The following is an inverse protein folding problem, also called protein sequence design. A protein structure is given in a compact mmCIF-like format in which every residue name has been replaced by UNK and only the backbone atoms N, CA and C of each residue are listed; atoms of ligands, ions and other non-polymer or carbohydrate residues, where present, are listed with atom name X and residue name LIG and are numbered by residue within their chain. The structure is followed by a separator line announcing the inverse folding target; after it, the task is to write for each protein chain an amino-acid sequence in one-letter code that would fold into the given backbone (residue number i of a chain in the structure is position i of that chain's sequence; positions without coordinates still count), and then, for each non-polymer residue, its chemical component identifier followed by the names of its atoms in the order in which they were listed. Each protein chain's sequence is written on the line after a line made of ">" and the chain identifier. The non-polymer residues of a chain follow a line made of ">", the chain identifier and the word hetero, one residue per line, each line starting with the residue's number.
data_IF_913096373132
#
_entry.id   IF_913096373132
#
_cell.length_a   1.000
_cell.length_b   1.000
_cell.length_c   1.000
_cell.angle_alpha   90.00
_cell.angle_beta   90.00
_cell.angle_gamma   90.00
#
_symmetry.space_group_name_H-M   'P 1'
#
loop_
_entity.id
_entity.type
_entity.pdbx_description
1 polymer ?
#
# COMPACT_ATOMS: atom_id res chain seq x y z
N UNK A 1 17.49 -25.94 -4.66
CA UNK A 1 15.78 -25.50 -5.14
C UNK A 1 15.10 -24.81 -3.96
N UNK A 2 14.65 -25.20 -2.78
CA UNK A 2 14.09 -24.42 -2.05
C UNK A 2 14.25 -22.95 -1.59
N UNK A 3 15.52 -22.12 -1.69
CA UNK A 3 15.75 -20.88 -1.03
C UNK A 3 15.46 -19.91 -2.08
N UNK A 4 15.73 -20.25 -3.35
CA UNK A 4 15.82 -19.44 -4.66
C UNK A 4 14.80 -20.13 -6.04
N UNK A 5 13.75 -20.71 -5.38
CA UNK A 5 12.57 -21.27 -6.30
C UNK A 5 11.03 -21.37 -5.58
N UNK A 6 11.22 -22.62 -4.27
CA UNK A 6 9.96 -22.59 -3.66
C UNK A 6 9.27 -21.35 -2.99
N UNK A 7 10.17 -21.08 -2.45
CA UNK A 7 10.27 -19.94 -1.31
C UNK A 7 9.33 -18.49 -1.88
N UNK A 8 10.41 -18.40 -2.55
CA UNK A 8 9.93 -17.15 -4.05
C UNK A 8 8.50 -17.24 -4.45
N UNK A 9 8.63 -18.03 -4.84
CA UNK A 9 7.47 -18.65 -5.83
C UNK A 9 5.97 -18.56 -5.22
N UNK A 10 6.36 -19.63 -3.35
CA UNK A 10 5.15 -19.97 -2.45
C UNK A 10 4.89 -18.18 -2.02
N UNK A 11 5.65 -17.06 -1.93
CA UNK A 11 6.09 -15.56 -1.61
C UNK A 11 5.43 -14.79 -2.46
N UNK A 12 5.41 -15.25 -3.96
CA UNK A 12 4.81 -14.38 -5.27
C UNK A 12 3.25 -15.31 -5.21
N UNK A 13 2.97 -16.16 -4.95
CA UNK A 13 1.57 -16.79 -5.19
C UNK A 13 0.66 -15.79 -4.32
N UNK A 14 1.05 -15.25 -2.44
CA UNK A 14 0.94 -14.75 -1.46
C UNK A 14 0.61 -13.06 -2.27
N UNK A 15 1.64 -12.84 -2.62
CA UNK A 15 1.24 -11.28 -3.00
C UNK A 15 0.25 -11.50 -3.98
N UNK A 16 0.42 -12.26 -5.12
CA UNK A 16 -0.64 -12.08 -6.07
C UNK A 16 -2.12 -12.25 -6.04
N UNK A 17 -2.09 -13.14 -4.58
CA UNK A 17 -3.26 -13.12 -4.23
C UNK A 17 -4.40 -12.31 -3.63
N UNK A 18 -3.04 -11.58 -3.09
CA UNK A 18 -3.40 -10.29 -2.13
C UNK A 18 -3.96 -9.26 -3.41
N UNK A 19 -2.94 -9.30 -4.32
CA UNK A 19 -3.55 -8.11 -5.20
C UNK A 19 -5.08 -8.38 -6.10
N UNK A 20 -5.42 -9.88 -6.05
CA UNK A 20 -6.50 -10.41 -6.73
C UNK A 20 -7.91 -9.59 -5.95
N UNK A 21 -7.58 -9.95 -4.60
CA UNK A 21 -8.06 -9.53 -3.21
C UNK A 21 -8.74 -7.67 -3.37
N UNK A 22 -7.51 -7.19 -3.20
CA UNK A 22 -7.37 -5.53 -3.61
C UNK A 22 -8.90 -5.36 -4.62
N UNK A 23 -8.08 -5.97 -5.97
CA UNK A 23 -8.78 -6.07 -7.27
C UNK A 23 -10.56 -6.00 -7.49
N UNK A 24 -10.89 -6.87 -6.63
CA UNK A 24 -12.23 -7.27 -6.16
C UNK A 24 -13.09 -6.05 -5.30
N UNK A 25 -12.25 -5.99 -4.53
CA UNK A 25 -12.80 -4.62 -3.69
C UNK A 25 -12.74 -3.32 -4.32
N UNK A 26 -11.66 -3.32 -5.36
CA UNK A 26 -11.84 -1.88 -6.16
C UNK A 26 -13.42 -2.13 -7.10
N UNK A 27 -13.08 -3.12 -7.96
CA UNK A 27 -14.68 -3.60 -8.35
C UNK A 27 -15.51 -3.33 -7.69
N UNK A 28 -15.87 -4.05 -6.73
CA UNK A 28 -17.14 -3.73 -5.73
C UNK A 28 -17.68 -2.11 -5.47
N UNK A 29 -16.36 -1.73 -5.54
CA UNK A 29 -16.24 -0.09 -5.04
C UNK A 29 -17.04 0.06 -6.31
N UNK A 30 -16.34 0.20 -7.32
CA UNK A 30 -17.07 0.72 -8.87
C UNK A 30 -18.07 0.50 -8.93
N UNK A 31 -18.70 -0.48 -8.75
CA UNK A 31 -19.93 -0.78 -8.93
C UNK A 31 -21.23 -0.05 -8.57
N UNK A 32 -20.97 -0.06 -7.13
CA UNK A 32 -21.19 0.73 -5.83
C UNK A 32 -21.38 2.33 -6.63
N UNK A 33 -20.34 2.69 -7.14
CA UNK A 33 -20.37 4.01 -7.83
C UNK A 33 -21.16 4.55 -9.30
N UNK A 34 -21.10 3.32 -9.51
CA UNK A 34 -21.88 3.59 -11.02
C UNK A 34 -23.89 3.06 -10.55
N UNK A 35 -24.03 2.46 -9.77
CA UNK A 35 -25.00 2.27 -8.64
C UNK A 35 -25.75 3.57 -8.32
N UNK A 36 -24.70 4.30 -7.16
CA UNK A 36 -25.00 5.60 -7.14
C UNK A 36 -25.38 6.79 -8.32
N UNK A 37 -24.84 6.57 -9.20
CA UNK A 37 -25.08 7.16 -10.61
C UNK A 37 -26.55 7.13 -10.83
N UNK A 38 -26.74 6.24 -10.86
CA UNK A 38 -28.10 5.13 -11.19
C UNK A 38 -29.69 5.58 -10.63
N UNK A 39 -29.06 5.62 -9.41
CA UNK A 39 -30.21 5.95 -7.79
C UNK A 39 -30.11 7.58 -8.56
N UNK A 40 -29.06 7.94 -8.56
CA UNK A 40 -29.14 10.06 -8.45
C UNK A 40 -29.93 10.13 -10.24
N UNK A 41 -30.67 9.43 -10.92
CA UNK A 41 -30.97 9.66 -12.27
C UNK A 41 -29.94 10.08 -13.48
N UNK A 42 -28.89 9.44 -13.27
CA UNK A 42 -28.00 9.76 -14.32
C UNK A 42 -28.15 8.43 -15.78
N UNK A 43 -28.08 8.73 -17.31
CA UNK A 43 -27.98 7.77 -18.02
C UNK A 43 -27.16 7.67 -18.93
N UNK A 44 -26.96 6.83 -19.23
CA UNK A 44 -25.57 6.71 -19.89
C UNK A 44 -25.91 6.85 -21.36
N UNK A 45 -24.79 7.82 -21.86
CA UNK A 45 -25.05 8.24 -23.22
C UNK A 45 -24.93 7.10 -24.74
N UNK A 46 -24.12 5.94 -23.88
CA UNK A 46 -23.59 4.81 -24.96
C UNK A 46 -24.03 3.43 -24.20
N UNK A 47 -24.73 2.77 -24.70
CA UNK A 47 -25.52 1.72 -23.76
C UNK A 47 -24.35 0.39 -24.18
N UNK A 48 -23.32 0.96 -24.80
CA UNK A 48 -22.03 -0.29 -24.92
C UNK A 48 -21.22 -0.19 -23.62
N UNK A 49 -21.27 0.79 -23.16
CA UNK A 49 -20.36 0.91 -21.84
C UNK A 49 -20.64 0.66 -21.01
N UNK A 50 -21.87 -0.05 -20.42
CA UNK A 50 -22.87 -0.85 -19.67
C UNK A 50 -21.73 -2.05 -19.44
N UNK A 51 -21.35 -2.14 -18.20
CA UNK A 51 -20.64 -3.23 -17.62
C UNK A 51 -21.99 -3.64 -16.63
N UNK A 52 -22.04 -5.19 -16.62
CA UNK A 52 -22.68 -6.08 -15.69
C UNK A 52 -21.95 -6.18 -14.27
N UNK A 53 -22.67 -5.68 -13.26
CA UNK A 53 -22.01 -5.76 -12.31
C UNK A 53 -21.09 -7.17 -11.66
N UNK A 54 -19.83 -6.67 -11.28
CA UNK A 54 -18.96 -7.93 -11.04
C UNK A 54 -19.37 -8.79 -10.09
N UNK A 55 -19.10 -10.30 -10.03
CA UNK A 55 -19.37 -11.18 -9.37
C UNK A 55 -18.19 -12.20 -9.40
N UNK A 56 -17.83 -12.07 -7.87
CA UNK A 56 -16.36 -12.72 -7.61
C UNK A 56 -16.64 -14.44 -7.61
N UNK A 57 -17.56 -15.05 -7.58
CA UNK A 57 -18.21 -16.33 -7.68
C UNK A 57 -17.56 -16.64 -8.77
N UNK A 58 -18.47 -16.57 -9.78
CA UNK A 58 -18.83 -16.20 -10.98
C UNK A 58 -17.58 -15.93 -11.93
N UNK A 59 -16.92 -15.02 -11.74
CA UNK A 59 -15.73 -14.60 -11.99
C UNK A 59 -14.62 -15.92 -11.93
N UNK A 60 -14.52 -16.34 -10.73
CA UNK A 60 -13.59 -17.17 -10.31
C UNK A 60 -13.88 -18.85 -11.15
N UNK A 61 -15.25 -18.79 -10.76
CA UNK A 61 -15.37 -20.39 -11.85
C UNK A 61 -15.07 -20.04 -13.41
N UNK A 62 -15.31 -18.95 -13.85
CA UNK A 62 -15.35 -18.95 -15.48
C UNK A 62 -13.50 -18.75 -15.60
N UNK A 63 -12.57 -18.43 -14.23
CA UNK A 63 -11.47 -18.09 -14.72
C UNK A 63 -10.88 -19.85 -14.81
N UNK A 64 -10.96 -20.46 -13.57
CA UNK A 64 -10.88 -21.85 -13.44
C UNK A 64 -11.48 -22.81 -14.59
N UNK A 65 -12.77 -22.37 -15.53
CA UNK A 65 -13.03 -23.37 -16.44
C UNK A 65 -12.38 -22.95 -17.50
N UNK A 66 -12.24 -21.53 -17.86
CA UNK A 66 -11.88 -21.17 -19.03
C UNK A 66 -10.41 -20.78 -20.08
N UNK A 67 -9.49 -19.80 -18.49
CA UNK A 67 -8.54 -19.29 -18.52
C UNK A 67 -7.47 -20.16 -18.27
N UNK A 68 -7.77 -20.97 -16.60
CA UNK A 68 -6.81 -21.96 -16.34
C UNK A 68 -6.20 -22.86 -17.37
N UNK A 69 -7.11 -24.04 -18.53
CA UNK A 69 -6.78 -24.61 -18.77
C UNK A 69 -5.88 -24.25 -20.33
N UNK A 70 -6.34 -22.76 -20.98
CA UNK A 70 -5.75 -22.23 -21.81
C UNK A 70 -3.89 -21.66 -21.07
N UNK A 71 -3.74 -21.43 -20.05
CA UNK A 71 -2.56 -21.10 -19.51
C UNK A 71 -1.81 -22.70 -18.91
N UNK A 72 -2.34 -23.10 -18.56
CA UNK A 72 -1.74 -24.57 -18.43
C UNK A 72 -1.43 -25.46 -19.71
N UNK A 73 -2.18 -25.46 -20.87
CA UNK A 73 -1.86 -25.34 -22.14
C UNK A 73 -0.90 -25.48 -22.77
N UNK A 74 0.03 -24.30 -22.29
CA UNK A 74 0.91 -23.68 -23.08
C UNK A 74 2.17 -23.68 -22.94
N UNK A 75 3.19 -23.99 -24.13
CA UNK A 75 4.39 -25.22 -24.30
C UNK A 75 5.23 -24.50 -23.24
N UNK A 76 5.71 -26.17 -22.38
CA UNK A 76 6.39 -25.76 -21.08
C UNK A 76 7.17 -24.79 -21.34
N UNK A 77 7.20 -23.77 -20.24
CA UNK A 77 8.58 -23.04 -19.90
C UNK A 77 8.85 -21.77 -20.65
N UNK A 78 8.65 -21.14 -21.71
CA UNK A 78 8.48 -20.27 -22.34
C UNK A 78 8.21 -18.77 -21.52
N UNK A 79 7.28 -18.70 -20.29
CA UNK A 79 6.29 -18.09 -20.45
C UNK A 79 6.27 -17.76 -18.88
N UNK A 80 8.17 -17.10 -18.46
CA UNK A 80 8.03 -16.42 -17.05
C UNK A 80 7.90 -15.17 -17.46
N UNK A 81 6.80 -14.41 -18.12
CA UNK A 81 6.78 -13.00 -18.08
C UNK A 81 7.68 -11.84 -17.90
N UNK A 82 7.89 -11.01 -18.32
CA UNK A 82 8.94 -9.96 -17.44
C UNK A 82 8.42 -9.63 -16.24
N UNK A 83 6.60 -9.41 -16.20
CA UNK A 83 6.30 -8.72 -14.93
C UNK A 83 6.41 -10.09 -13.63
N UNK A 84 6.14 -11.52 -13.90
CA UNK A 84 6.86 -12.22 -12.79
C UNK A 84 7.76 -12.34 -12.57
N UNK A 85 9.25 -12.25 -13.62
CA UNK A 85 10.45 -12.03 -13.29
C UNK A 85 10.57 -10.21 -12.48
N UNK A 86 10.29 -9.60 -12.65
CA UNK A 86 10.03 -8.23 -11.81
C UNK A 86 9.72 -8.68 -10.64
N UNK A 87 8.69 -9.25 -9.98
CA UNK A 87 7.71 -10.20 -9.07
C UNK A 87 8.43 -10.60 -8.01
N UNK A 88 8.89 -12.01 -8.66
CA UNK A 88 10.38 -12.88 -8.34
C UNK A 88 11.51 -12.04 -7.64
N UNK A 89 12.07 -10.95 -8.41
CA UNK A 89 13.26 -10.21 -8.04
C UNK A 89 13.04 -9.04 -7.21
N UNK A 90 11.73 -8.48 -7.01
CA UNK A 90 11.09 -7.79 -5.82
C UNK A 90 10.92 -8.54 -4.58
N UNK A 91 10.68 -9.26 -4.37
CA UNK A 91 10.37 -10.47 -3.42
C UNK A 91 11.60 -11.49 -2.97
N UNK A 92 12.74 -11.81 -3.90
CA UNK A 92 14.10 -12.51 -3.30
C UNK A 92 14.67 -11.20 -2.85
N UNK A 93 14.96 -9.93 -3.54
CA UNK A 93 15.34 -8.90 -2.74
C UNK A 93 14.60 -8.56 -1.29
N UNK A 94 13.29 -8.11 -0.79
CA UNK A 94 12.60 -8.40 0.20
C UNK A 94 13.19 -9.21 1.55
N UNK A 95 13.24 -10.82 0.71
CA UNK A 95 14.02 -11.74 1.19
C UNK A 95 15.11 -11.10 2.02
N UNK A 96 15.86 -10.81 1.10
CA UNK A 96 17.37 -10.31 1.33
C UNK A 96 17.79 -9.57 2.06
N UNK A 97 16.77 -8.47 2.18
CA UNK A 97 16.51 -7.36 3.40
C UNK A 97 15.89 -8.33 4.34
N UNK A 98 15.27 -8.75 4.76
CA UNK A 98 14.61 -8.68 5.81
C UNK A 98 15.69 -9.97 7.12
N UNK A 99 16.42 -11.20 6.20
CA UNK A 99 17.53 -11.58 6.00
C UNK A 99 18.46 -10.64 7.18
N UNK A 100 19.16 -9.89 6.46
CA UNK A 100 20.29 -8.99 6.85
C UNK A 100 19.57 -8.33 8.33
N UNK A 101 18.20 -7.55 8.38
CA UNK A 101 17.72 -7.17 9.54
C UNK A 101 17.95 -7.88 10.69
N UNK A 102 18.02 -9.75 10.20
CA UNK A 102 17.64 -10.44 11.71
C UNK A 102 19.45 -10.74 12.14
N UNK A 103 20.42 -10.26 11.17
CA UNK A 103 21.87 -10.76 11.58
C UNK A 103 22.39 -9.09 11.83
N UNK A 104 22.17 -8.90 13.34
CA UNK A 104 22.83 -7.59 13.69
C UNK A 104 22.54 -8.28 15.54
N UNK A 105 23.50 -7.75 15.69
CA UNK A 105 24.25 -7.91 17.56
C UNK A 105 24.89 -9.71 17.65
N UNK A 106 25.96 -10.09 17.71
CA UNK A 106 26.79 -10.54 18.55
C UNK A 106 27.95 -11.02 17.99
N UNK A 107 28.71 -9.44 17.61
CA UNK A 107 30.05 -9.70 17.87
C UNK A 107 30.95 -8.51 18.79
N UNK A 108 30.34 -8.86 19.94
CA UNK A 108 31.61 -8.45 21.00
C UNK A 108 32.90 -8.83 21.10
N UNK A 109 33.68 -7.81 20.94
CA UNK A 109 34.86 -8.24 21.75
C UNK A 109 35.43 -9.00 21.85
N UNK A 110 36.49 -9.78 20.62
CA UNK A 110 37.44 -10.90 21.05
C UNK A 110 38.99 -10.12 20.46
N UNK A 111 39.85 -9.46 21.71
CA UNK A 111 41.24 -9.53 21.83
C UNK A 111 41.71 -8.81 20.89
N UNK A 112 42.47 -7.67 21.01
CA UNK A 112 43.73 -6.93 20.58
C UNK A 112 44.76 -6.49 22.03
N UNK A 113 45.14 -7.82 22.90
CA UNK A 113 45.54 -7.46 24.35
C UNK A 113 47.55 -7.65 23.38
N UNK A 114 47.99 -6.75 23.39
CA UNK A 114 49.21 -6.95 23.46
C UNK A 114 49.91 -5.35 24.14
N UNK A 115 49.88 -4.65 25.05
CA UNK A 115 51.66 -4.22 26.20
C UNK A 115 52.29 -3.60 24.96
N UNK A 116 52.89 -2.28 25.85
CA UNK A 116 52.63 -1.65 26.70
C UNK A 116 52.84 -0.52 27.14
N UNK A 117 52.89 0.37 27.63
CA UNK A 117 53.83 1.63 28.55
C UNK A 117 53.05 2.80 29.24
N UNK A 118 52.70 2.35 30.64
CA UNK A 118 52.88 3.52 31.80
C UNK A 118 52.29 4.81 31.38
N UNK A 119 51.15 5.34 32.22
CA UNK A 119 50.69 5.73 33.52
C UNK A 119 51.14 7.50 34.03
N UNK A 120 50.05 8.06 34.87
CA UNK A 120 48.22 8.33 34.83
C UNK A 120 48.46 9.73 35.57
N UNK A 121 46.76 9.81 35.08
CA UNK A 121 46.14 10.54 36.11
C UNK A 121 44.89 10.52 35.92
N UNK A 122 43.67 10.33 36.65
CA UNK A 122 42.44 10.00 37.11
C UNK A 122 42.71 10.13 38.66
N UNK A 123 41.81 10.91 39.58
CA UNK A 123 39.89 11.31 39.52
C UNK A 123 39.39 13.29 39.70
N UNK A 124 38.42 13.01 39.98
CA UNK A 124 37.84 14.46 39.95
C UNK A 124 37.04 14.75 41.89
N UNK A 125 36.15 15.44 42.12
CA UNK A 125 34.90 15.22 42.40
C UNK A 125 34.14 16.94 41.52
N UNK A 126 32.37 16.42 41.39
CA UNK A 126 31.31 17.30 41.40
C UNK A 126 31.41 18.47 42.33
N UNK A 127 30.23 19.72 41.76
CA UNK A 127 29.63 20.32 42.73
C UNK A 127 28.00 20.86 42.26
N UNK A 128 27.55 20.98 43.41
CA UNK A 128 25.44 20.79 43.27
C UNK A 128 25.39 22.61 43.27
N UNK A 129 24.61 22.38 42.88
CA UNK A 129 23.13 23.61 43.31
C UNK A 129 22.31 24.24 42.00
N UNK A 130 21.21 23.78 42.46
CA UNK A 130 20.33 23.73 43.26
C UNK A 130 19.73 25.43 43.03
N UNK A 131 18.22 25.33 41.83
CA UNK A 131 17.23 26.63 42.47
C UNK A 131 15.68 26.27 41.79
N UNK A 132 14.99 26.28 42.79
CA UNK A 132 13.52 25.66 42.49
C UNK A 132 12.91 27.12 41.92
N UNK A 133 11.23 26.34 41.38
CA UNK A 133 10.15 27.19 41.57
C UNK A 133 9.70 26.65 39.76
N UNK A 134 8.39 26.05 39.93
CA UNK A 134 7.30 26.13 40.70
C UNK A 134 6.40 27.13 39.65
N UNK A 135 4.93 26.50 39.83
CA UNK A 135 3.81 27.06 39.47
C UNK A 135 3.23 27.70 37.79
N UNK A 136 2.31 27.72 37.13
CA UNK A 136 0.95 26.76 38.02
C UNK A 136 0.36 26.79 36.68
N UNK A 137 -0.53 25.72 36.60
CA UNK A 137 -1.93 26.10 35.66
C UNK A 137 -2.51 26.33 34.44
N UNK A 138 -3.08 26.48 33.47
CA UNK A 138 -4.16 25.77 33.65
C UNK A 138 -4.58 25.23 31.86
N UNK A 139 -5.54 23.72 32.12
CA UNK A 139 -6.41 23.79 31.12
C UNK A 139 -7.73 24.13 31.48
N UNK A 140 -8.68 24.75 30.45
CA UNK A 140 -9.04 23.80 29.45
C UNK A 140 -9.76 24.33 28.54
N UNK A 141 -10.48 23.40 27.22
CA UNK A 141 -11.80 23.58 26.38
C UNK A 141 -11.58 24.25 25.10
N UNK A 142 -12.68 22.89 24.22
CA UNK A 142 -13.57 23.59 23.15
C UNK A 142 -13.54 23.75 22.00
N UNK A 143 -13.41 22.83 21.29
CA UNK A 143 -14.04 22.33 20.02
C UNK A 143 -15.17 23.19 19.44
N UNK A 144 -16.11 23.46 18.02
CA UNK A 144 -15.42 22.88 17.28
C UNK A 144 -15.54 23.70 15.80
N UNK A 145 -15.53 23.58 14.45
CA UNK A 145 -15.42 23.31 13.05
C UNK A 145 -16.09 24.55 12.26
N UNK A 146 -15.52 24.75 11.53
CA UNK A 146 -16.06 25.51 10.49
C UNK A 146 -15.52 24.94 8.84
N UNK A 147 -16.38 24.72 7.67
CA UNK A 147 -16.64 24.10 6.51
C UNK A 147 -16.19 25.39 5.48
N UNK A 148 -15.50 24.70 4.74
CA UNK A 148 -15.19 26.43 3.30
C UNK A 148 -16.70 26.50 2.62
N UNK A 149 -16.95 27.54 2.92
CA UNK A 149 -18.36 28.19 2.53
C UNK A 149 -17.52 28.52 0.86
N UNK A 150 -18.34 27.75 -0.17
CA UNK A 150 -18.54 28.28 -1.95
C UNK A 150 -19.17 29.53 -1.96
N UNK A 151 -18.73 30.33 -2.61
CA UNK A 151 -19.39 31.56 -3.20
C UNK A 151 -20.33 31.17 -4.16
N UNK A 152 -22.10 31.13 -3.96
CA UNK A 152 -22.89 31.13 -4.73
C UNK A 152 -23.47 32.95 -5.55
N UNK A 153 -23.26 32.48 -6.91
CA UNK A 153 -23.79 33.92 -8.12
C UNK A 153 -24.91 33.59 -8.81
N UNK A 154 -25.81 34.18 -8.69
CA UNK A 154 -27.30 33.98 -9.18
C UNK A 154 -26.83 34.65 -10.44
N UNK A 155 -27.30 34.26 -11.75
CA UNK A 155 -27.51 34.90 -12.72
C UNK A 155 -28.46 34.19 -13.70
N UNK A 156 -30.27 35.22 -13.72
CA UNK A 156 -31.37 34.84 -13.76
C UNK A 156 -31.26 34.37 -15.76
N UNK A 157 -32.33 33.56 -16.34
CA UNK A 157 -32.46 33.15 -17.24
C UNK A 157 -32.82 34.12 -18.62
N UNK A 158 -32.40 33.78 -19.75
CA UNK A 158 -32.34 34.52 -20.82
C UNK A 158 -32.95 33.84 -22.45
N UNK A 159 -33.75 33.93 -22.65
CA UNK A 159 -35.03 32.81 -23.48
C UNK A 159 -33.93 32.49 -24.84
N UNK A 160 -34.39 32.00 -25.37
CA UNK A 160 -33.41 31.09 -26.84
C UNK A 160 -34.28 31.74 -28.07
N UNK A 161 -32.82 31.74 -28.88
CA UNK A 161 -33.22 31.73 -30.81
C UNK A 161 -32.15 30.78 -31.28
N UNK A 162 -33.44 30.10 -31.91
CA UNK A 162 -32.03 28.80 -32.66
C UNK A 162 -31.61 29.83 -34.05
N UNK A 163 -30.15 28.38 -34.31
CA UNK A 163 -30.04 29.45 -35.22
C UNK A 163 -28.61 27.69 -35.41
N UNK A 164 -29.04 26.77 -35.67
CA UNK A 164 -28.58 26.15 -37.09
C UNK A 164 -29.92 25.43 -37.65
N UNK A 165 -29.68 25.76 -39.02
CA UNK A 165 -30.22 24.66 -40.27
C UNK A 165 -29.65 23.58 -40.07
#
# INVERSE_FOLDING_TARGET
>A
VFRHLVRPLIQMNLVLQCQVQELISLLLQKDAEIEDYRESGATLSRDRLRTEPFQEETFQQNFVAKTLPRICGAEEGREFASALQQLYTAVTQQEAKQARKRLPEDDADTASTAETTEHPCLPPPSQEDETTSSSERTSPASSPAQKPRLPAAKAKPKKAKGLFS
#
